data_IF_369190773355
#
_entry.id   IF_369190773355
#
_cell.length_a   1.000
_cell.length_b   1.000
_cell.length_c   1.000
_cell.angle_alpha   90.00
_cell.angle_beta   90.00
_cell.angle_gamma   90.00
#
_symmetry.space_group_name_H-M   'P 1'
#
loop_
_entity.id
_entity.type
_entity.pdbx_description
1 polymer ?
#
# COMPACT_ATOMS: atom_id res chain seq x y z
N UNK A 1 4.74 -4.54 -28.70
CA UNK A 1 4.48 -5.24 -27.26
C UNK A 1 5.12 -3.96 -26.11
N UNK A 2 4.34 -3.60 -25.30
CA UNK A 2 4.76 -2.93 -24.43
C UNK A 2 4.56 -3.70 -23.18
N UNK A 3 5.96 -2.99 -22.25
CA UNK A 3 6.33 -4.62 -21.12
C UNK A 3 5.81 -3.39 -20.43
N UNK A 4 4.79 -4.39 -19.40
CA UNK A 4 4.83 -3.88 -18.01
C UNK A 4 6.10 -3.39 -17.00
N UNK A 5 6.37 -2.05 -17.07
CA UNK A 5 7.30 -1.63 -16.14
C UNK A 5 6.96 -1.13 -14.66
N UNK A 6 7.43 -2.01 -13.72
CA UNK A 6 7.13 -1.22 -12.41
C UNK A 6 7.99 0.22 -12.13
N UNK A 7 7.14 1.00 -11.43
CA UNK A 7 7.22 2.41 -10.83
C UNK A 7 8.01 2.04 -9.18
N UNK A 8 8.61 3.50 -9.07
CA UNK A 8 8.96 3.44 -7.67
C UNK A 8 8.04 3.62 -6.43
N UNK A 9 8.48 3.45 -5.99
CA UNK A 9 6.80 3.50 -4.38
C UNK A 9 7.59 3.84 -3.41
N UNK A 10 7.73 4.72 -2.26
CA UNK A 10 7.51 5.53 -0.82
C UNK A 10 6.92 4.34 -0.06
N UNK A 11 7.25 3.30 0.58
CA UNK A 11 6.13 2.87 1.71
C UNK A 11 7.17 3.23 3.38
N UNK A 12 5.84 3.71 4.04
CA UNK A 12 6.35 4.27 5.15
C UNK A 12 5.59 4.00 6.43
N UNK A 13 6.26 3.23 7.57
CA UNK A 13 5.93 2.68 8.35
C UNK A 13 5.78 3.44 10.01
N UNK A 14 4.37 3.83 10.68
CA UNK A 14 4.61 3.82 11.98
C UNK A 14 4.79 2.91 12.24
N UNK A 15 5.67 3.50 13.49
CA UNK A 15 6.58 2.08 14.52
C UNK A 15 6.43 3.29 15.70
N UNK A 16 5.84 2.45 17.18
CA UNK A 16 5.39 2.71 18.49
C UNK A 16 7.03 2.74 19.08
N UNK A 17 7.65 3.73 19.12
CA UNK A 17 8.73 3.87 19.44
C UNK A 17 9.05 3.47 21.41
N UNK A 18 7.85 3.10 21.77
CA UNK A 18 8.02 2.16 23.17
C UNK A 18 8.14 3.95 24.18
N UNK A 19 8.03 4.69 23.75
CA UNK A 19 8.29 6.58 24.59
C UNK A 19 7.06 7.10 24.20
N UNK A 20 6.72 7.47 25.94
CA UNK A 20 5.66 8.36 25.92
C UNK A 20 5.76 10.19 26.41
N UNK A 21 5.14 10.50 25.65
CA UNK A 21 5.00 12.09 25.62
C UNK A 21 5.23 12.64 27.55
N UNK A 22 4.90 14.36 27.64
CA UNK A 22 4.48 14.84 28.57
C UNK A 22 2.80 14.44 29.08
N UNK A 23 2.38 13.82 27.89
CA UNK A 23 1.03 13.97 28.16
C UNK A 23 0.34 12.47 28.32
N UNK A 24 1.07 11.13 28.20
CA UNK A 24 0.94 9.87 27.93
C UNK A 24 0.61 9.55 27.31
N UNK A 25 0.64 10.63 25.31
CA UNK A 25 0.35 9.65 24.42
C UNK A 25 2.08 8.86 23.83
N UNK A 26 1.48 7.81 23.01
CA UNK A 26 2.54 7.26 22.30
C UNK A 26 3.52 8.06 21.37
N UNK A 27 4.90 8.18 21.48
CA UNK A 27 5.52 8.58 20.35
C UNK A 27 6.05 7.65 19.74
N UNK A 28 5.69 7.98 18.08
CA UNK A 28 5.42 7.35 17.07
C UNK A 28 7.07 8.07 16.28
N UNK A 29 7.89 6.57 15.70
CA UNK A 29 9.10 6.87 14.51
C UNK A 29 8.16 6.16 12.85
N UNK A 30 8.77 7.16 12.11
CA UNK A 30 8.38 7.23 10.79
C UNK A 30 9.68 6.36 10.36
N UNK A 31 9.09 5.24 9.51
CA UNK A 31 10.23 4.61 8.94
C UNK A 31 10.23 4.19 7.10
N UNK A 32 10.69 4.95 6.62
CA UNK A 32 10.61 5.00 5.11
C UNK A 32 11.35 3.90 4.59
N UNK A 33 10.78 3.35 3.73
CA UNK A 33 11.31 2.30 2.17
C UNK A 33 11.00 2.69 0.86
N UNK A 34 12.19 2.59 0.32
CA UNK A 34 11.84 2.68 -1.34
C UNK A 34 12.29 1.59 -1.82
N UNK A 35 10.88 1.12 -2.69
CA UNK A 35 10.85 -0.17 -3.33
C UNK A 35 10.40 0.12 -5.15
N UNK A 36 11.52 -0.31 -5.58
CA UNK A 36 11.26 -0.27 -7.23
C UNK A 36 10.74 -1.84 -7.68
N UNK A 37 10.30 -1.48 -8.62
CA UNK A 37 9.76 -2.08 -9.99
C UNK A 37 8.24 -2.69 -9.49
N UNK A 38 7.52 -1.73 -8.65
CA UNK A 38 6.23 -2.26 -8.48
C UNK A 38 5.01 -1.33 -9.12
N UNK A 39 4.10 -2.80 -9.50
CA UNK A 39 3.21 -2.74 -10.40
C UNK A 39 1.90 -1.67 -9.86
N UNK A 40 1.47 -0.52 -10.82
CA UNK A 40 0.59 0.17 -9.80
C UNK A 40 -1.10 0.42 -10.83
N UNK A 41 -1.67 -0.20 -10.55
CA UNK A 41 -2.87 -0.41 -11.45
C UNK A 41 -4.13 0.76 -10.68
N UNK A 42 -4.73 1.46 -11.19
CA UNK A 42 -6.12 1.94 -10.82
C UNK A 42 -6.78 1.00 -10.39
N UNK A 43 -7.42 1.39 -9.18
CA UNK A 43 -8.58 0.54 -8.56
C UNK A 43 -9.69 0.44 -9.52
N UNK A 44 -10.56 -0.14 -9.28
CA UNK A 44 -12.06 -0.08 -10.48
C UNK A 44 -12.52 1.33 -9.86
N UNK A 45 -12.20 2.10 -10.93
CA UNK A 45 -13.13 3.39 -11.06
C UNK A 45 -14.50 2.70 -12.00
N UNK A 46 -15.00 2.65 -10.47
CA UNK A 46 -16.82 2.38 -11.22
C UNK A 46 -16.87 3.60 -11.43
N UNK A 47 -17.13 4.15 -13.03
CA UNK A 47 -17.52 5.23 -13.45
C UNK A 47 -18.57 5.68 -12.49
N UNK A 48 -18.37 6.84 -11.71
CA UNK A 48 -19.19 8.00 -11.08
C UNK A 48 -20.26 8.63 -12.05
N UNK A 49 -21.19 7.57 -11.51
CA UNK A 49 -23.10 7.67 -12.17
C UNK A 49 -23.65 7.00 -11.33
N UNK A 50 -23.32 7.20 -10.04
CA UNK A 50 -24.46 7.08 -9.12
C UNK A 50 -24.17 7.36 -7.60
N UNK A 51 -24.85 8.71 -7.60
CA UNK A 51 -24.69 8.74 -5.86
C UNK A 51 -25.50 8.28 -4.99
N UNK A 52 -25.50 7.32 -4.70
CA UNK A 52 -25.58 6.90 -3.27
C UNK A 52 -24.70 5.40 -2.80
N UNK A 53 -23.69 5.30 -2.14
CA UNK A 53 -23.00 4.31 -1.18
C UNK A 53 -22.62 4.97 0.22
N UNK A 54 -23.22 4.71 1.40
CA UNK A 54 -22.59 5.19 2.59
C UNK A 54 -21.23 3.87 3.10
N UNK A 55 -20.33 5.19 3.67
CA UNK A 55 -19.13 4.58 4.07
C UNK A 55 -18.47 3.37 3.77
N UNK A 56 -17.85 3.27 2.45
CA UNK A 56 -17.26 2.36 2.19
C UNK A 56 -15.68 2.50 1.49
N UNK A 57 -14.63 1.82 2.23
CA UNK A 57 -13.81 1.74 1.93
C UNK A 57 -13.22 1.75 0.25
N UNK A 58 -13.03 2.97 -0.08
CA UNK A 58 -12.51 2.99 -1.69
C UNK A 58 -11.42 2.31 -1.91
N UNK A 59 -11.15 1.53 -2.67
CA UNK A 59 -9.82 1.18 -3.42
C UNK A 59 -8.82 2.30 -4.35
N UNK A 60 -8.58 3.03 -3.97
CA UNK A 60 -7.91 3.87 -5.40
C UNK A 60 -6.59 3.12 -6.02
N UNK A 61 -6.16 2.40 -5.55
CA UNK A 61 -5.07 1.94 -6.05
C UNK A 61 -4.56 0.58 -6.17
N UNK A 62 -4.33 -0.70 -6.18
CA UNK A 62 -3.70 -1.74 -6.04
C UNK A 62 -2.34 -1.75 -6.91
N UNK A 63 -1.62 -1.97 -5.89
CA UNK A 63 -0.43 -1.87 -6.06
C UNK A 63 0.37 -3.67 -6.24
N UNK A 64 0.58 -3.96 -6.92
CA UNK A 64 1.63 -5.19 -7.01
C UNK A 64 3.43 -5.37 -6.29
N UNK A 65 3.69 -5.64 -5.34
CA UNK A 65 5.07 -5.87 -5.07
C UNK A 65 5.91 -6.55 -5.68
N UNK A 66 7.48 -6.92 -5.96
CA UNK A 66 7.74 -7.53 -6.47
C UNK A 66 8.44 -8.29 -5.69
N UNK A 67 8.64 -9.74 -6.28
CA UNK A 67 8.41 -11.49 -5.33
C UNK A 67 10.34 -11.10 -4.66
N UNK A 68 10.99 -10.36 -4.78
CA UNK A 68 12.48 -9.79 -4.46
C UNK A 68 12.02 -9.07 -3.60
N UNK A 69 11.27 -8.28 -3.50
CA UNK A 69 11.41 -7.39 -1.69
C UNK A 69 10.98 -9.02 -0.86
N UNK A 70 11.72 -8.12 0.32
CA UNK A 70 11.74 -9.10 1.35
C UNK A 70 10.45 -8.26 2.35
N UNK A 71 9.65 -9.21 2.20
CA UNK A 71 8.11 -9.20 2.56
C UNK A 71 8.27 -8.94 4.24
N UNK A 72 7.71 -7.63 4.58
CA UNK A 72 7.05 -6.82 5.59
C UNK A 72 6.00 -6.50 5.47
N UNK A 73 4.71 -6.94 7.12
CA UNK A 73 3.48 -6.54 6.78
C UNK A 73 3.38 -4.56 6.66
N UNK A 74 2.18 -5.05 5.95
CA UNK A 74 2.23 -3.47 5.42
C UNK A 74 0.80 -2.90 5.85
N UNK A 75 0.48 -3.79 6.97
CA UNK A 75 -0.54 -3.07 7.89
C UNK A 75 -1.01 -1.79 8.48
N UNK A 76 -1.49 -0.72 7.92
CA UNK A 76 -1.39 0.28 8.47
C UNK A 76 -0.20 1.67 7.98
N UNK A 77 0.66 0.81 6.73
CA UNK A 77 1.32 1.41 6.14
C UNK A 77 0.92 2.66 5.50
N UNK A 78 1.81 3.85 5.07
CA UNK A 78 1.60 4.47 3.96
C UNK A 78 2.22 4.30 2.77
N UNK A 79 1.63 4.25 1.41
CA UNK A 79 2.67 4.23 0.40
C UNK A 79 2.49 5.71 -0.39
N UNK A 80 3.47 6.28 -0.74
CA UNK A 80 3.90 7.40 -1.79
C UNK A 80 3.97 6.69 -3.22
N UNK A 81 2.63 6.79 -4.05
CA UNK A 81 2.82 6.87 -5.57
C UNK A 81 2.83 7.76 -5.96
N UNK A 82 3.69 8.27 -6.84
CA UNK A 82 3.39 9.45 -7.45
C UNK A 82 3.31 10.85 -6.62
N UNK A 83 4.26 10.81 -5.43
CA UNK A 83 4.04 12.27 -4.42
C UNK A 83 2.53 12.59 -4.16
N UNK A 84 1.54 10.98 -4.19
CA UNK A 84 0.32 11.10 -3.39
C UNK A 84 0.56 9.40 -2.28
N UNK A 85 0.07 10.01 -1.23
CA UNK A 85 -0.57 9.14 -0.07
C UNK A 85 -1.64 8.33 -0.28
N UNK A 86 -0.49 6.99 -0.18
CA UNK A 86 -2.06 5.93 -0.17
C UNK A 86 -2.02 5.55 1.44
N UNK A 87 -3.54 5.03 2.34
CA UNK A 87 -3.20 4.01 3.15
C UNK A 87 -3.65 3.08 3.05
N UNK A 88 -2.33 2.01 2.95
CA UNK A 88 -2.82 0.24 2.97
C UNK A 88 -4.13 -0.13 3.37
N UNK A 89 -5.05 -0.77 2.79
CA UNK A 89 -6.22 -1.65 3.50
C UNK A 89 -5.82 -2.93 3.87
N UNK A 90 -5.89 -3.13 4.99
CA UNK A 90 -5.99 -4.23 5.86
C UNK A 90 -4.19 -4.55 6.16
N UNK A 91 -4.25 -6.39 6.12
CA UNK A 91 -2.81 -6.58 6.37
C UNK A 91 -2.57 -7.49 4.90
N UNK A 92 -2.00 -6.91 3.44
CA UNK A 92 -1.70 -7.96 2.36
C UNK A 92 -0.65 -9.38 2.94
N UNK A 93 -0.82 -10.51 2.67
CA UNK A 93 0.04 -11.34 2.82
C UNK A 93 0.55 -12.04 1.04
N UNK A 94 1.54 -12.11 1.32
CA UNK A 94 2.10 -12.70 -0.58
C UNK A 94 1.75 -14.10 -0.08
N UNK A 95 1.27 -14.23 -1.58
CA UNK A 95 0.56 -15.35 -2.08
C UNK A 95 1.78 -16.55 -2.32
N UNK A 96 1.97 -17.67 -1.18
CA UNK A 96 2.83 -18.85 -0.74
C UNK A 96 2.08 -19.94 -0.93
N UNK A 97 1.32 -20.32 -2.25
CA UNK A 97 1.10 -21.46 -3.12
C UNK A 97 2.20 -21.72 -4.24
N UNK A 98 2.79 -22.79 -3.78
CA UNK A 98 3.96 -23.28 -5.17
C UNK A 98 4.00 -23.49 -6.36
N UNK A 99 2.96 -22.21 -7.13
CA UNK A 99 2.67 -22.18 -8.04
C UNK A 99 4.24 -21.19 -8.11
N UNK A 100 4.65 -20.87 -9.00
CA UNK A 100 5.66 -19.71 -9.75
C UNK A 100 4.65 -18.38 -10.37
N UNK A 101 4.20 -17.91 -9.45
CA UNK A 101 3.05 -16.38 -9.73
C UNK A 101 4.55 -15.58 -10.34
N UNK A 102 3.73 -14.86 -11.53
CA UNK A 102 5.15 -13.78 -12.18
C UNK A 102 6.33 -13.17 -11.45
N UNK A 103 6.42 -11.82 -12.18
CA UNK A 103 7.65 -11.13 -11.01
C UNK A 103 7.22 -10.10 -10.09
N UNK A 104 6.00 -10.39 -10.01
CA UNK A 104 4.98 -9.70 -8.41
C UNK A 104 4.13 -10.79 -7.99
N UNK A 105 4.12 -11.05 -6.68
CA UNK A 105 3.03 -12.02 -5.35
C UNK A 105 3.18 -11.96 -4.65
N UNK A 106 2.58 -10.05 -4.14
CA UNK A 106 2.02 -9.62 -3.03
C UNK A 106 1.39 -8.15 -3.95
N UNK A 107 0.08 -8.98 -3.75
CA UNK A 107 -0.72 -7.63 -3.85
C UNK A 107 -1.77 -6.85 -2.92
N UNK A 108 -1.51 -5.33 -2.83
CA UNK A 108 -1.59 -4.51 -1.95
C UNK A 108 -2.97 -3.48 -2.41
N UNK A 109 -3.54 -3.15 -1.73
CA UNK A 109 -5.16 -2.57 -1.90
C UNK A 109 -4.87 -1.66 -1.09
N UNK A 110 -4.82 0.13 -1.60
CA UNK A 110 -4.82 1.29 -1.03
C UNK A 110 -6.11 2.15 -1.05
N UNK A 111 -6.23 2.49 -0.19
CA UNK A 111 -7.28 3.98 -0.03
C UNK A 111 -6.60 5.48 -0.24
N UNK A 112 -7.08 6.29 -0.50
CA UNK A 112 -6.46 7.42 -0.34
C UNK A 112 -6.50 8.28 1.30
N UNK A 113 -5.65 8.36 1.44
CA UNK A 113 -5.42 9.20 2.88
C UNK A 113 -6.18 10.60 2.98
N UNK A 114 -6.52 11.16 1.99
CA UNK A 114 -7.55 12.15 1.96
C UNK A 114 -8.74 11.68 1.64
N UNK A 115 -9.64 11.16 2.29
CA UNK A 115 -10.94 10.63 2.20
C UNK A 115 -11.94 12.25 1.68
#
# INVERSE_FOLDING_TARGET
MSRLHGEQVTVTWRVDTGERDGGNNPIWREEPETVDDVLVKPGAQDNASDSTRPEGVTVALTLAFPRLWTYRSLKGALVDVRGHAYQVIGDPLPVDSGITPTRWNLLVEVTDSEG
#
